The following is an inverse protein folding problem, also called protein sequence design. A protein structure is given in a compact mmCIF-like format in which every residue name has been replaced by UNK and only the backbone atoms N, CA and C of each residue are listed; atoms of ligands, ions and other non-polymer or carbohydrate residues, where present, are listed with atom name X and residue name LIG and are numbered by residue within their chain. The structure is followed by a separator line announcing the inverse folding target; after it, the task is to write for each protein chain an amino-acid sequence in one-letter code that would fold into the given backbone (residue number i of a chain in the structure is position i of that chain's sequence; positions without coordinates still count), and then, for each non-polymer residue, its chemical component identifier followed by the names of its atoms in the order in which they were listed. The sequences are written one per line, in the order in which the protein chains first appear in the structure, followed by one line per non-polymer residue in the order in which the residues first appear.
data_IF_132537985688
#
_entry.id   IF_132537985688
#
_cell.length_a   1.000
_cell.length_b   1.000
_cell.length_c   1.000
_cell.angle_alpha   90.00
_cell.angle_beta   90.00
_cell.angle_gamma   90.00
#
_symmetry.space_group_name_H-M   'P 1'
#
loop_
_entity.id
_entity.type
_entity.pdbx_description
1 polymer ?
#
# COMPACT_ATOMS: atom_id res chain seq x y z
N UNK A 1 3.49 -21.91 0.13
CA UNK A 1 3.07 -21.70 1.24
C UNK A 1 2.68 -20.55 1.56
N UNK A 2 2.83 -20.49 2.81
CA UNK A 2 1.77 -19.87 3.48
C UNK A 2 2.20 -18.16 3.01
N UNK A 3 1.05 -17.24 3.15
CA UNK A 3 1.06 -15.91 3.66
C UNK A 3 2.49 -15.12 4.48
N UNK A 4 3.16 -15.42 5.09
CA UNK A 4 4.01 -15.23 6.15
C UNK A 4 5.33 -15.19 5.37
N UNK A 5 5.78 -16.47 4.30
CA UNK A 5 7.07 -16.78 3.85
C UNK A 5 6.93 -15.84 2.64
N UNK A 6 5.59 -15.51 2.03
CA UNK A 6 5.00 -14.76 0.48
C UNK A 6 5.67 -13.06 1.12
N UNK A 7 5.01 -12.52 2.10
CA UNK A 7 5.51 -10.97 2.82
C UNK A 7 7.36 -11.58 3.15
N UNK A 8 7.34 -12.19 3.54
CA UNK A 8 9.21 -12.15 4.06
C UNK A 8 10.04 -12.06 2.73
N UNK A 9 9.42 -12.55 1.37
CA UNK A 9 10.34 -12.76 0.19
C UNK A 9 9.94 -11.35 -0.41
N UNK A 10 8.51 -11.09 -0.15
CA UNK A 10 8.96 -9.30 -1.09
C UNK A 10 9.51 -8.65 -0.28
N UNK A 11 9.79 -8.51 1.26
CA UNK A 11 10.04 -7.46 2.25
C UNK A 11 12.06 -7.38 1.39
N UNK A 12 12.63 -8.00 1.02
CA UNK A 12 14.19 -8.74 0.35
C UNK A 12 13.54 -8.07 -0.80
N UNK A 13 12.69 -8.30 -1.82
CA UNK A 13 12.75 -7.36 -3.26
C UNK A 13 11.95 -6.97 -3.76
N UNK A 14 12.36 -5.42 -3.16
CA UNK A 14 11.27 -4.53 -3.54
C UNK A 14 11.35 -4.16 -5.06
N UNK A 15 10.35 -3.46 -5.25
CA UNK A 15 10.61 -2.78 -6.36
C UNK A 15 10.96 -1.76 -6.59
N UNK A 16 11.26 -1.20 -7.94
CA UNK A 16 12.08 0.44 -7.93
C UNK A 16 11.06 1.50 -6.88
N UNK A 17 9.53 1.40 -7.58
CA UNK A 17 8.45 2.71 -7.23
C UNK A 17 8.32 2.42 -6.02
N UNK A 18 8.71 1.02 -5.07
CA UNK A 18 8.28 0.49 -3.34
C UNK A 18 9.36 1.49 -2.89
N UNK A 19 10.42 0.93 -3.60
CA UNK A 19 11.78 1.86 -2.94
C UNK A 19 11.43 3.33 -2.81
N UNK A 20 11.28 3.80 -4.23
CA UNK A 20 11.53 5.38 -4.06
C UNK A 20 10.22 5.81 -3.37
N UNK A 21 8.93 5.02 -2.93
CA UNK A 21 8.02 5.70 -1.87
C UNK A 21 8.48 5.27 -0.39
N UNK A 22 9.35 4.33 -0.48
CA UNK A 22 9.69 3.81 1.20
C UNK A 22 10.91 5.12 1.79
N UNK A 23 12.06 4.63 1.16
CA UNK A 23 12.85 5.37 1.19
C UNK A 23 12.93 6.60 1.42
N UNK A 24 12.23 7.19 0.21
CA UNK A 24 12.04 8.69 0.29
C UNK A 24 11.11 9.71 0.67
N UNK A 25 10.01 8.70 1.84
CA UNK A 25 9.38 9.20 2.04
C UNK A 25 8.29 8.92 3.21
N UNK A 26 8.40 7.41 2.54
CA UNK A 26 7.73 6.54 4.10
C UNK A 26 8.71 6.22 5.38
N UNK A 27 9.59 5.88 4.92
CA UNK A 27 10.38 5.28 6.48
C UNK A 27 10.52 6.60 7.32
N UNK A 28 10.84 7.46 6.96
CA UNK A 28 10.67 8.60 7.79
C UNK A 28 9.90 9.22 8.37
N UNK A 29 8.47 9.14 8.07
CA UNK A 29 6.80 9.36 8.13
C UNK A 29 7.02 9.17 9.78
N UNK A 30 5.86 9.87 10.04
CA UNK A 30 5.28 9.63 11.27
C UNK A 30 4.48 10.27 11.55
N UNK A 31 3.36 9.22 11.71
CA UNK A 31 3.53 8.05 12.60
C UNK A 31 4.30 6.94 11.80
N UNK A 32 4.58 6.06 12.36
CA UNK A 32 4.91 5.15 11.40
C UNK A 32 4.37 4.03 10.35
N UNK A 33 5.30 3.69 9.42
CA UNK A 33 4.81 2.85 8.68
C UNK A 33 5.80 2.07 8.31
N UNK A 34 5.00 0.57 8.12
CA UNK A 34 5.53 -0.56 7.86
C UNK A 34 5.58 -1.33 6.51
N UNK A 35 5.82 -2.08 5.72
CA UNK A 35 6.13 -3.00 4.73
C UNK A 35 5.80 -4.14 4.75
N UNK A 36 4.97 -4.06 3.58
CA UNK A 36 4.46 -5.72 3.77
C UNK A 36 3.78 -6.51 4.83
N UNK A 37 2.79 -5.70 5.22
CA UNK A 37 2.10 -6.33 6.44
C UNK A 37 0.99 -7.59 5.82
N UNK A 38 0.82 -8.33 6.97
CA UNK A 38 -0.25 -9.37 6.44
C UNK A 38 -1.33 -9.21 7.40
N UNK A 39 -2.73 -9.21 6.56
CA UNK A 39 -3.59 -8.98 7.31
C UNK A 39 -4.44 -10.15 6.94
N UNK A 40 -5.00 -10.82 7.22
CA UNK A 40 -5.47 -12.24 6.86
C UNK A 40 -5.20 -13.01 5.94
N UNK A 41 -5.27 -12.91 4.71
CA UNK A 41 -4.82 -13.16 3.48
C UNK A 41 -3.97 -12.64 2.50
N UNK A 42 -3.65 -11.60 2.84
CA UNK A 42 -4.07 -10.55 2.02
C UNK A 42 -2.23 -9.72 2.69
N UNK A 43 -1.29 -9.23 1.13
CA UNK A 43 -0.19 -8.67 1.85
C UNK A 43 -0.40 -7.29 1.48
N UNK A 44 -0.35 -6.00 2.42
CA UNK A 44 -0.69 -5.01 2.29
C UNK A 44 0.83 -4.15 1.95
N UNK A 45 1.51 -3.21 0.99
CA UNK A 45 2.72 -3.21 0.71
C UNK A 45 2.89 -2.34 1.49
N UNK A 46 2.15 -1.01 1.93
CA UNK A 46 2.95 -0.48 3.28
C UNK A 46 1.31 0.06 4.09
N UNK A 47 1.34 -0.25 4.95
CA UNK A 47 0.32 0.30 6.71
C UNK A 47 0.63 1.11 7.70
N UNK A 48 0.40 1.83 7.64
CA UNK A 48 0.24 2.44 9.32
C UNK A 48 -0.79 2.52 10.07
N UNK A 49 -0.06 1.80 11.23
CA UNK A 49 -1.37 1.16 12.33
C UNK A 49 -2.55 2.15 12.75
N UNK A 50 -1.44 3.06 13.08
CA UNK A 50 -1.91 4.77 14.22
C UNK A 50 -2.91 5.42 12.96
N UNK A 51 -2.74 5.19 11.51
CA UNK A 51 -3.91 6.20 10.74
C UNK A 51 -4.68 4.75 9.79
N UNK A 52 -4.65 3.86 10.26
CA UNK A 52 -5.33 2.47 9.89
C UNK A 52 -5.74 2.83 8.11
N UNK A 53 -4.34 3.08 7.70
CA UNK A 53 -4.04 3.35 6.51
C UNK A 53 -3.11 2.68 5.72
N UNK A 54 -3.52 2.02 4.85
CA UNK A 54 -3.13 0.78 3.71
C UNK A 54 -2.53 1.66 2.47
N UNK A 55 -1.54 1.61 1.91
CA UNK A 55 -1.21 2.02 0.43
C UNK A 55 -0.85 1.35 -0.31
N UNK A 56 -0.89 1.37 -1.30
CA UNK A 56 -0.72 -0.21 -2.46
C UNK A 56 -0.45 0.21 -3.88
N UNK A 57 0.75 -0.05 -3.97
CA UNK A 57 1.06 0.26 -5.58
C UNK A 57 0.53 -0.55 -6.60
N UNK A 58 0.01 -0.14 -7.77
CA UNK A 58 -0.33 -1.14 -8.88
C UNK A 58 0.33 -1.49 -9.98
N UNK A 59 0.29 -2.30 -10.66
CA UNK A 59 0.99 -1.99 -11.67
C UNK A 59 -0.20 -2.53 -13.03
N UNK A 60 0.34 -2.41 -14.39
CA UNK A 60 -0.63 -2.40 -15.12
C UNK A 60 -1.39 -3.96 -15.26
N UNK A 61 -1.11 -5.12 -14.95
CA UNK A 61 -1.82 -6.04 -14.52
C UNK A 61 -3.19 -6.08 -14.09
N UNK A 62 -3.41 -4.81 -13.19
CA UNK A 62 -4.81 -4.69 -12.75
C UNK A 62 -5.92 -4.29 -13.40
N UNK A 63 -5.60 -3.66 -14.84
CA UNK A 63 -6.72 -3.40 -15.48
C UNK A 63 -7.75 -4.37 -16.25
N UNK A 64 -7.27 -5.35 -15.83
CA UNK A 64 -8.37 -6.71 -16.43
C UNK A 64 -9.57 -6.82 -15.31
N UNK A 65 -10.56 -6.87 -16.17
CA UNK A 65 -12.25 -7.37 -15.23
C UNK A 65 -12.04 -7.99 -14.13
N UNK A 66 -11.28 -9.51 -14.11
CA UNK A 66 -11.00 -10.14 -13.24
C UNK A 66 -9.86 -9.58 -12.05
N UNK A 67 -9.03 -9.18 -12.89
CA UNK A 67 -8.84 -7.98 -11.63
C UNK A 67 -9.22 -7.07 -11.04
N UNK A 68 -9.89 -6.39 -11.48
CA UNK A 68 -10.78 -5.76 -10.78
C UNK A 68 -11.48 -5.57 -9.86
N UNK A 69 -12.26 -6.71 -9.82
CA UNK A 69 -13.01 -8.02 -9.23
C UNK A 69 -12.14 -8.37 -7.75
N UNK A 70 -11.76 -8.86 -8.21
CA UNK A 70 -10.71 -8.93 -7.28
C UNK A 70 -10.34 -8.07 -6.14
N UNK A 71 -9.50 -7.12 -6.85
CA UNK A 71 -9.24 -6.11 -5.71
C UNK A 71 -9.71 -5.17 -4.83
N UNK A 72 -11.57 -4.85 -6.01
CA UNK A 72 -12.60 -4.94 -4.94
C UNK A 72 -12.87 -5.46 -4.07
N UNK A 73 -12.82 -6.93 -3.96
CA UNK A 73 -13.09 -7.76 -2.79
C UNK A 73 -12.32 -7.31 -1.94
N UNK A 74 -10.76 -7.69 -2.18
CA UNK A 74 -10.24 -7.77 -1.43
C UNK A 74 -10.19 -6.21 -0.31
N UNK A 75 -10.10 -5.03 -1.18
CA UNK A 75 -10.81 -3.53 -0.72
C UNK A 75 -11.28 -3.54 0.69
N UNK A 76 -13.25 -4.72 0.11
CA UNK A 76 -14.43 -4.43 1.39
C UNK A 76 -13.55 -5.07 2.56
N UNK A 77 -12.81 -6.13 2.08
CA UNK A 77 -12.37 -7.05 3.19
C UNK A 77 -11.20 -6.59 3.88
N UNK A 78 -10.61 -5.56 3.64
CA UNK A 78 -10.04 -4.61 4.79
C UNK A 78 -10.44 -3.65 5.21
N UNK A 79 -11.54 -2.99 4.67
CA UNK A 79 -12.58 -1.99 5.31
C UNK A 79 -13.17 -2.39 6.29
N UNK A 80 -13.71 -3.67 6.63
CA UNK A 80 -14.01 -4.32 7.05
C UNK A 80 -13.44 -4.28 8.65
N UNK A 81 -12.05 -4.49 8.41
CA UNK A 81 -11.15 -4.52 9.60
C UNK A 81 -10.81 -2.36 9.93
N UNK A 82 -11.74 -1.57 9.42
CA UNK A 82 -11.18 -0.37 9.72
C UNK A 82 -10.35 0.13 8.93
N UNK A 83 -9.77 -0.37 7.56
CA UNK A 83 -8.89 -0.38 7.24
C UNK A 83 -9.00 0.96 5.94
N UNK A 84 -8.32 1.53 5.84
CA UNK A 84 -8.03 2.77 4.49
C UNK A 84 -7.30 2.18 3.47
N UNK A 85 -8.06 2.36 2.25
CA UNK A 85 -6.94 1.60 1.32
C UNK A 85 -6.89 3.06 0.03
N UNK A 86 -5.56 3.54 -0.02
CA UNK A 86 -5.08 3.93 -0.78
C UNK A 86 -4.16 3.84 -2.46
N UNK A 87 -4.78 3.80 -3.32
CA UNK A 87 -3.71 3.00 -4.43
C UNK A 87 -3.17 4.42 -5.40
N UNK A 88 -2.18 4.20 -5.53
CA UNK A 88 -1.29 5.01 -6.57
C UNK A 88 -1.14 4.04 -7.82
N UNK A 89 -0.86 4.23 -8.81
CA UNK A 89 0.09 3.55 -9.73
C UNK A 89 1.14 3.44 -9.66
N UNK A 90 2.28 2.73 -10.71
CA UNK A 90 3.73 2.73 -10.30
C UNK A 90 4.31 4.16 -11.19
N UNK A 91 3.51 4.79 -11.93
CA UNK A 91 3.67 5.72 -12.91
C UNK A 91 3.73 7.02 -12.01
N UNK A 92 2.30 6.78 -11.11
CA UNK A 92 2.46 8.06 -10.42
C UNK A 92 3.57 8.32 -9.37
N UNK A 93 4.13 7.40 -8.88
CA UNK A 93 5.06 7.35 -7.81
C UNK A 93 5.84 7.93 -8.61
N UNK A 94 6.15 7.48 -9.89
CA UNK A 94 7.89 8.12 -10.60
C UNK A 94 7.73 9.27 -11.24
N UNK A 95 6.78 9.85 -11.59
CA UNK A 95 6.20 10.75 -12.48
C UNK A 95 5.60 12.02 -11.34
N UNK A 96 4.72 11.80 -10.42
CA UNK A 96 4.17 12.48 -9.45
C UNK A 96 4.38 12.64 -8.37
N UNK A 97 5.29 12.05 -7.63
CA UNK A 97 6.02 11.86 -6.47
C UNK A 97 5.55 13.02 -5.23
N UNK A 98 5.84 13.99 -5.33
CA UNK A 98 4.87 15.12 -4.53
C UNK A 98 3.77 15.10 -4.22
N UNK A 99 2.54 14.88 -5.36
CA UNK A 99 1.44 15.08 -5.36
C UNK A 99 1.19 13.25 -4.88
N UNK A 100 1.88 12.30 -4.78
CA UNK A 100 1.50 11.09 -3.80
C UNK A 100 1.76 11.73 -2.66
N UNK A 101 3.14 11.83 -2.04
CA UNK A 101 3.23 12.04 -0.54
C UNK A 101 2.41 13.09 -0.11
N UNK A 102 1.83 13.83 -0.71
CA UNK A 102 1.08 15.03 -0.08
C UNK A 102 -0.51 14.17 -0.03
N UNK A 103 -0.89 13.44 -0.64
CA UNK A 103 -2.41 13.03 -0.80
C UNK A 103 -2.53 12.05 0.40
N UNK A 104 -1.25 11.26 0.70
CA UNK A 104 -0.91 10.11 1.78
C UNK A 104 -0.76 10.70 3.08
N UNK A 105 -0.22 12.29 2.68
CA UNK A 105 0.10 12.98 4.34
C UNK A 105 -1.53 13.34 4.61
N UNK A 106 -2.07 14.18 3.56
CA UNK A 106 -3.82 14.72 3.59
C UNK A 106 -4.34 13.48 4.44
N UNK A 107 -4.27 12.18 4.29
CA UNK A 107 -4.85 10.93 4.63
C UNK A 107 -4.69 10.26 5.86
N UNK A 108 -3.09 10.75 6.43
CA UNK A 108 -3.29 10.15 7.66
C UNK A 108 -3.66 11.48 8.73
N UNK A 109 -3.80 12.48 7.98
CA UNK A 109 -4.00 13.82 9.21
C UNK A 109 -5.71 13.95 9.10
N UNK A 110 -6.30 13.50 8.06
CA UNK A 110 -8.36 12.96 8.09
C UNK A 110 -8.39 11.65 8.99
N UNK A 111 -8.55 12.44 9.81
CA UNK A 111 -8.79 11.11 10.80
C UNK A 111 -10.60 10.27 10.79
N UNK A 112 -10.77 9.76 10.73
CA UNK A 112 -12.41 9.03 10.45
C UNK A 112 -13.38 9.87 11.57
#
# INVERSE_FOLDING_TARGET
KDVLENARALRKSMTREERHLWYDFLRGYSPRFVRQKVVGRYILDFYCDAAGLAIELDGSQHYEAAGQLHDAQRTEYLEGFGIRVLRFSNLDVMRHFEGVCRVIDNAVKSLP
#
